data_IF_847636498472
#
_entry.id   IF_847636498472
#
_cell.length_a   1.000
_cell.length_b   1.000
_cell.length_c   1.000
_cell.angle_alpha   90.00
_cell.angle_beta   90.00
_cell.angle_gamma   90.00
#
_symmetry.space_group_name_H-M   'P 1'
#
loop_
_entity.id
_entity.type
_entity.pdbx_description
1 polymer ?
#
# COMPACT_ATOMS: atom_id res chain seq x y z
N UNK A 1 -1.51 5.49 -6.58
CA UNK A 1 -2.63 4.77 -5.81
C UNK A 1 -2.10 3.28 -6.32
N UNK A 2 -2.51 2.21 -5.59
CA UNK A 2 -2.56 1.08 -5.55
C UNK A 2 -4.05 0.40 -6.00
N UNK A 3 -4.11 -0.80 -6.42
CA UNK A 3 -5.79 -1.60 -6.75
C UNK A 3 -5.20 -3.24 -7.06
N UNK A 4 -5.84 -3.87 -7.09
CA UNK A 4 -5.71 -5.67 -7.61
C UNK A 4 -6.94 -5.64 -8.78
N UNK A 5 -7.35 -4.07 -8.87
CA UNK A 5 -8.69 -4.65 -9.73
C UNK A 5 -8.20 -3.40 -11.16
N UNK A 6 -8.19 -4.11 -12.35
CA UNK A 6 -7.42 -3.54 -13.64
C UNK A 6 -8.77 -2.50 -14.17
N UNK A 7 -10.13 -2.53 -13.64
CA UNK A 7 -11.30 -1.48 -14.08
C UNK A 7 -11.21 -0.38 -13.54
N UNK A 8 -11.16 -0.70 -11.68
CA UNK A 8 -10.31 0.38 -11.00
C UNK A 8 -9.36 1.35 -11.11
N UNK A 9 -8.02 0.50 -11.63
CA UNK A 9 -6.68 1.13 -12.09
C UNK A 9 -7.47 1.92 -13.31
N UNK A 10 -7.49 1.91 -14.59
CA UNK A 10 -8.24 2.68 -15.69
C UNK A 10 -9.40 3.71 -15.19
N UNK A 11 -10.22 3.51 -14.43
CA UNK A 11 -10.55 4.50 -13.97
C UNK A 11 -9.56 5.72 -13.19
N UNK A 12 -8.83 4.96 -12.46
CA UNK A 12 -7.88 6.23 -11.53
C UNK A 12 -7.10 7.09 -12.09
N UNK A 13 -7.18 6.54 -13.44
CA UNK A 13 -6.09 7.64 -14.81
C UNK A 13 -6.50 8.53 -15.09
N UNK A 14 -8.00 9.13 -14.56
CA UNK A 14 -8.63 10.18 -14.80
C UNK A 14 -8.52 10.77 -13.90
N UNK A 15 -8.12 10.72 -12.30
CA UNK A 15 -7.74 11.08 -11.12
C UNK A 15 -6.64 12.35 -11.60
N UNK A 16 -6.75 13.62 -11.07
CA UNK A 16 -5.57 14.21 -10.85
C UNK A 16 -4.55 13.91 -9.98
N UNK A 17 -3.37 14.20 -10.52
CA UNK A 17 -2.13 13.75 -9.06
C UNK A 17 -2.15 12.63 -8.98
N UNK A 18 -2.52 11.46 -9.43
CA UNK A 18 -3.13 10.13 -9.10
C UNK A 18 -2.03 9.18 -10.10
N UNK A 19 -0.82 8.67 -9.83
CA UNK A 19 -0.23 7.14 -10.58
C UNK A 19 -0.73 5.52 -10.24
N UNK A 20 -1.73 5.16 -10.87
CA UNK A 20 -2.22 4.30 -10.21
C UNK A 20 -1.59 3.05 -11.29
N UNK A 21 -1.09 2.10 -9.84
CA UNK A 21 -0.31 1.08 -10.06
C UNK A 21 -1.45 -0.30 -9.56
N UNK A 22 -0.88 -1.40 -10.81
CA UNK A 22 -1.68 -2.71 -10.44
C UNK A 22 -0.95 -3.55 -9.42
N UNK A 23 -1.47 -4.21 -8.47
CA UNK A 23 -0.98 -5.22 -7.57
C UNK A 23 -1.65 -6.23 -7.35
N UNK A 24 -0.96 -7.75 -7.04
CA UNK A 24 -1.96 -8.46 -6.57
C UNK A 24 -2.67 -8.19 -4.90
N UNK A 25 -3.85 -8.82 -5.00
CA UNK A 25 -4.88 -9.16 -3.61
C UNK A 25 -3.98 -9.38 -2.42
N UNK A 26 -3.88 -9.21 -1.91
CA UNK A 26 -3.28 -9.25 0.07
C UNK A 26 -4.20 -9.39 0.68
N UNK A 27 -4.01 -10.78 1.69
CA UNK A 27 -4.71 -10.45 2.77
C UNK A 27 -4.70 -9.92 3.87
N UNK A 28 -3.21 -9.55 4.24
CA UNK A 28 -2.73 -9.19 5.58
C UNK A 28 -2.32 -7.75 4.93
N UNK A 29 -2.47 -6.71 6.26
CA UNK A 29 -1.85 -5.72 6.06
C UNK A 29 -1.02 -5.28 6.12
N UNK A 30 0.06 -6.16 7.05
CA UNK A 30 1.46 -6.40 7.02
C UNK A 30 2.38 -6.76 5.39
N UNK A 31 1.64 -7.62 5.37
CA UNK A 31 1.70 -8.11 3.67
C UNK A 31 1.31 -6.92 2.83
N UNK A 32 0.59 -6.26 2.25
CA UNK A 32 0.01 -5.27 1.88
C UNK A 32 1.42 -4.13 1.91
N UNK A 33 1.98 -3.67 3.03
CA UNK A 33 2.78 -2.31 3.33
C UNK A 33 4.39 -3.26 2.66
N UNK A 34 4.30 -4.48 3.33
CA UNK A 34 6.16 -4.54 2.87
C UNK A 34 5.71 -4.97 0.93
N UNK A 35 4.66 -5.47 0.53
CA UNK A 35 4.33 -5.82 -0.91
C UNK A 35 4.46 -4.42 -1.85
N UNK A 36 4.22 -3.23 -1.34
CA UNK A 36 4.05 -1.92 -1.54
C UNK A 36 5.42 -1.29 -1.51
N UNK A 37 5.92 -1.66 -0.81
CA UNK A 37 7.57 -1.15 -0.83
C UNK A 37 8.60 -1.46 -1.55
N UNK A 38 8.29 -2.84 -1.40
CA UNK A 38 9.07 -3.62 -2.80
C UNK A 38 8.69 -3.23 -3.96
N UNK A 39 7.52 -3.23 -4.44
CA UNK A 39 6.95 -3.19 -5.87
C UNK A 39 7.41 -1.45 -6.47
N UNK A 40 7.32 -0.88 -5.03
CA UNK A 40 8.12 0.66 -5.53
C UNK A 40 8.95 1.71 -5.42
N UNK A 41 9.98 0.44 -4.81
CA UNK A 41 11.66 0.17 -4.94
C UNK A 41 12.06 -0.36 -6.03
N UNK A 42 11.14 -1.26 -6.70
CA UNK A 42 11.44 -2.17 -7.89
C UNK A 42 11.29 -0.74 -9.02
N UNK A 43 10.08 -0.27 -9.25
CA UNK A 43 9.86 0.71 -10.14
C UNK A 43 10.51 2.08 -10.11
N UNK A 44 11.61 2.20 -8.93
CA UNK A 44 12.19 3.33 -8.98
C UNK A 44 11.51 4.70 -8.23
N UNK A 45 10.40 4.20 -7.77
CA UNK A 45 9.53 5.14 -7.05
C UNK A 45 9.74 5.77 -5.60
N UNK A 46 10.47 5.14 -5.54
CA UNK A 46 11.20 5.23 -4.21
C UNK A 46 12.45 4.79 -4.18
N UNK A 47 12.56 5.33 -2.92
CA UNK A 47 14.68 5.67 -2.27
C UNK A 47 14.39 4.75 -0.79
N UNK A 48 15.34 4.26 -0.50
CA UNK A 48 16.11 4.28 0.93
C UNK A 48 16.01 5.01 1.81
N UNK A 49 15.29 5.58 3.01
CA UNK A 49 14.85 6.11 3.90
C UNK A 49 14.24 7.52 3.49
N UNK A 50 13.26 7.61 2.04
CA UNK A 50 12.05 8.46 2.11
C UNK A 50 11.33 7.65 3.14
N UNK A 51 10.54 9.08 3.23
CA UNK A 51 9.23 9.40 4.47
C UNK A 51 7.81 9.20 3.45
N UNK A 52 6.88 8.41 4.01
CA UNK A 52 5.79 8.07 2.95
C UNK A 52 4.76 7.89 3.87
N UNK A 53 3.57 8.35 3.52
CA UNK A 53 2.11 8.35 4.21
C UNK A 53 1.62 7.01 3.27
N UNK A 54 0.86 6.06 3.90
CA UNK A 54 0.18 5.12 3.44
C UNK A 54 -1.37 5.19 3.96
N UNK A 55 -2.52 5.48 3.36
CA UNK A 55 -3.61 5.49 3.79
C UNK A 55 -4.43 4.17 2.93
N UNK A 56 -4.94 3.73 3.57
CA UNK A 56 -5.57 2.16 3.35
C UNK A 56 -7.09 2.30 4.15
N UNK A 57 -8.04 1.04 3.84
CA UNK A 57 -8.93 0.67 4.76
C UNK A 57 -8.40 -0.65 5.49
N UNK A 58 -8.67 -0.98 6.75
CA UNK A 58 -8.42 -2.03 7.45
C UNK A 58 -10.08 -2.42 8.06
N UNK A 59 -10.45 -3.60 8.21
CA UNK A 59 -9.94 -4.76 7.61
C UNK A 59 -9.92 -4.36 5.57
N UNK A 60 -8.60 -4.96 5.09
CA UNK A 60 -8.62 -4.90 3.43
C UNK A 60 -9.81 -5.42 2.85
N UNK A 61 -10.53 -6.23 3.56
CA UNK A 61 -11.79 -6.97 2.66
C UNK A 61 -12.81 -6.36 2.70
N UNK A 62 -12.82 -5.50 3.60
CA UNK A 62 -13.93 -4.84 3.97
C UNK A 62 -14.10 -3.06 3.08
N UNK A 63 -14.80 -3.35 1.73
CA UNK A 63 -14.58 -2.33 1.06
C UNK A 63 -15.63 -1.34 1.59
N UNK A 64 -14.83 0.16 1.75
CA UNK A 64 -15.72 1.53 1.36
C UNK A 64 -15.03 2.30 2.92
N UNK A 65 -14.37 2.31 3.37
CA UNK A 65 -13.49 2.93 4.51
C UNK A 65 -12.23 3.23 4.17
N UNK A 66 -11.35 4.56 3.83
CA UNK A 66 -10.59 4.57 4.17
C UNK A 66 -9.88 5.16 5.77
N UNK A 67 -9.87 4.24 6.90
CA UNK A 67 -9.58 4.76 7.95
C UNK A 67 -8.29 4.15 8.58
N UNK A 68 -7.47 3.92 7.82
CA UNK A 68 -5.97 4.01 8.49
C UNK A 68 -5.23 4.75 7.62
N UNK A 69 -4.14 5.49 8.65
CA UNK A 69 -2.82 6.46 8.21
C UNK A 69 -1.78 5.87 8.89
N UNK A 70 -0.71 5.28 8.20
CA UNK A 70 0.64 4.82 8.60
C UNK A 70 1.75 5.56 7.94
N UNK A 71 2.62 6.44 8.71
CA UNK A 71 3.78 7.04 8.23
C UNK A 71 4.64 6.15 8.02
N UNK A 72 5.51 5.74 7.15
CA UNK A 72 6.65 4.54 6.73
C UNK A 72 7.87 5.23 6.40
N UNK A 73 9.09 4.96 7.45
CA UNK A 73 10.16 4.85 6.17
C UNK A 73 10.86 3.93 5.92
N UNK A 74 10.92 4.36 4.46
CA UNK A 74 11.51 3.30 3.86
C UNK A 74 12.85 2.64 4.03
N UNK A 75 13.15 1.28 4.08
CA UNK A 75 14.14 0.35 4.42
C UNK A 75 14.55 0.30 6.06
N UNK A 76 13.28 1.17 6.76
CA UNK A 76 13.24 0.93 8.24
C UNK A 76 13.26 -0.96 9.04
N UNK A 77 13.65 -1.22 9.82
CA UNK A 77 13.57 -2.21 10.24
C UNK A 77 12.28 -3.09 10.26
N UNK A 78 12.22 -4.25 9.48
CA UNK A 78 11.09 -4.91 9.57
C UNK A 78 10.84 -5.77 10.92
N UNK A 79 10.06 -4.94 12.12
CA UNK A 79 9.83 -6.02 13.12
C UNK A 79 9.00 -6.59 13.01
N UNK A 80 9.29 -8.26 13.47
CA UNK A 80 8.75 -9.57 13.26
C UNK A 80 7.96 -9.98 14.10
N UNK A 81 7.37 -9.09 14.77
CA UNK A 81 6.52 -8.76 15.98
C UNK A 81 5.59 -8.07 15.82
N UNK A 82 4.40 -8.83 15.63
CA UNK A 82 2.84 -8.22 16.01
C UNK A 82 1.98 -9.47 15.97
N UNK A 83 1.62 -10.13 17.07
CA UNK A 83 0.53 -11.26 17.60
C UNK A 83 -0.84 -11.00 16.60
N UNK A 84 -1.61 -11.93 16.03
CA UNK A 84 -2.61 -11.93 15.33
C UNK A 84 -3.57 -11.06 16.01
N UNK A 85 -4.26 -9.81 15.74
CA UNK A 85 -5.23 -9.36 16.42
C UNK A 85 -6.64 -9.97 16.68
N UNK A 86 -6.70 -10.81 17.25
CA UNK A 86 -8.26 -11.54 17.83
C UNK A 86 -9.46 -10.55 17.41
#
# INVERSE_FOLDING_TARGET
ALTHDEGVQRQMTLYRGVDPILMPLLESTDQLINAVEDLLLEQKLLRKNDRIALLSGIPIEARGKTNMMKLHVVGELRVENEPPHE
#
